data_IF_744459404563
#
_entry.id   IF_744459404563
#
_cell.length_a   1.000
_cell.length_b   1.000
_cell.length_c   1.000
_cell.angle_alpha   90.00
_cell.angle_beta   90.00
_cell.angle_gamma   90.00
#
_symmetry.space_group_name_H-M   'P 1'
#
loop_
_entity.id
_entity.type
_entity.pdbx_description
1 polymer ?
#
# COMPACT_ATOMS: atom_id res chain seq x y z
N UNK A 1 19.74 -30.14 -26.86
CA UNK A 1 18.91 -29.04 -27.21
C UNK A 1 17.66 -28.31 -27.22
N UNK A 2 17.46 -29.77 -28.14
CA UNK A 2 15.44 -29.64 -28.39
C UNK A 2 14.64 -29.99 -27.33
N UNK A 3 14.93 -30.72 -26.56
CA UNK A 3 14.05 -30.93 -24.90
C UNK A 3 14.22 -29.95 -24.09
N UNK A 4 15.03 -28.91 -23.91
CA UNK A 4 15.09 -27.90 -23.33
C UNK A 4 14.26 -26.97 -24.01
N UNK A 5 14.08 -26.67 -24.94
CA UNK A 5 13.64 -25.80 -26.00
C UNK A 5 11.93 -25.65 -25.65
N UNK A 6 11.40 -27.18 -25.68
CA UNK A 6 10.21 -27.64 -25.52
C UNK A 6 9.64 -27.26 -24.23
N UNK A 7 10.41 -28.08 -23.02
CA UNK A 7 10.42 -27.41 -21.73
C UNK A 7 9.87 -25.65 -21.46
N UNK A 8 11.00 -25.41 -21.93
CA UNK A 8 10.81 -23.82 -21.56
C UNK A 8 10.04 -23.15 -22.30
N UNK A 9 9.31 -23.16 -23.70
CA UNK A 9 7.92 -23.09 -24.41
C UNK A 9 6.78 -23.63 -23.52
N UNK A 10 7.04 -24.70 -23.26
CA UNK A 10 5.97 -25.01 -22.24
C UNK A 10 5.65 -24.36 -20.78
N UNK A 11 6.47 -23.89 -20.84
CA UNK A 11 6.85 -23.11 -19.18
C UNK A 11 6.07 -22.09 -19.33
N UNK A 12 6.46 -21.38 -20.38
CA UNK A 12 6.26 -19.70 -21.13
C UNK A 12 4.65 -19.44 -21.27
N UNK A 13 4.34 -20.89 -21.87
CA UNK A 13 2.44 -21.05 -22.19
C UNK A 13 1.66 -20.91 -21.01
N UNK A 14 2.41 -21.60 -19.70
CA UNK A 14 1.75 -22.23 -18.44
C UNK A 14 1.86 -20.81 -17.52
N UNK A 15 2.83 -20.15 -17.53
CA UNK A 15 3.22 -19.19 -16.79
C UNK A 15 2.67 -17.71 -17.38
N UNK A 16 2.17 -17.66 -18.58
CA UNK A 16 1.48 -16.83 -19.48
C UNK A 16 -0.16 -17.00 -18.82
N UNK A 17 -0.75 -18.19 -19.29
CA UNK A 17 -2.05 -18.60 -18.36
C UNK A 17 -2.35 -18.09 -17.16
N UNK A 18 -1.59 -18.77 -16.28
CA UNK A 18 -1.48 -18.31 -14.47
C UNK A 18 -1.36 -16.95 -14.73
N UNK A 19 -0.78 -16.03 -15.26
CA UNK A 19 -0.21 -14.71 -15.48
C UNK A 19 -2.00 -14.21 -15.08
N UNK A 20 -2.54 -14.43 -16.64
CA UNK A 20 -3.64 -14.20 -16.97
C UNK A 20 -4.85 -14.35 -15.95
N UNK A 21 -4.99 -15.55 -15.54
CA UNK A 21 -6.04 -15.75 -13.95
C UNK A 21 -5.62 -15.51 -12.83
N UNK A 22 -4.13 -14.74 -12.46
CA UNK A 22 -3.68 -13.82 -11.28
C UNK A 22 -4.53 -12.27 -11.55
N UNK A 23 -4.36 -12.19 -12.92
CA UNK A 23 -5.05 -10.86 -13.21
C UNK A 23 -6.37 -10.57 -13.00
N UNK A 24 -7.23 -11.59 -13.13
CA UNK A 24 -8.59 -11.89 -13.45
C UNK A 24 -9.24 -11.83 -11.63
N UNK A 25 -8.61 -12.79 -10.86
CA UNK A 25 -8.76 -13.12 -9.76
C UNK A 25 -8.41 -11.88 -8.62
N UNK A 26 -7.48 -11.37 -9.11
CA UNK A 26 -7.19 -9.99 -8.22
C UNK A 26 -8.01 -8.78 -8.96
N UNK A 27 -8.60 -8.31 -9.80
CA UNK A 27 -9.79 -7.49 -10.17
C UNK A 27 -10.58 -8.17 -9.31
N UNK A 28 -11.47 -9.34 -9.25
CA UNK A 28 -12.44 -9.57 -8.81
C UNK A 28 -12.45 -9.62 -7.44
N UNK A 29 -10.88 -9.44 -6.31
CA UNK A 29 -10.61 -8.56 -5.48
C UNK A 29 -10.97 -7.01 -5.40
N UNK A 30 -10.43 -6.40 -6.18
CA UNK A 30 -10.25 -5.15 -6.17
C UNK A 30 -11.84 -4.60 -6.42
N UNK A 31 -12.46 -5.12 -7.37
CA UNK A 31 -14.08 -5.12 -7.25
C UNK A 31 -14.71 -4.93 -5.89
N UNK A 32 -14.35 -5.82 -5.53
CA UNK A 32 -15.15 -6.05 -3.89
C UNK A 32 -14.45 -4.49 -3.00
N UNK A 33 -12.80 -4.75 -3.18
CA UNK A 33 -11.90 -3.10 -1.97
C UNK A 33 -12.57 -2.03 -2.93
N UNK A 34 -12.65 -1.91 -4.09
CA UNK A 34 -12.96 -0.75 -4.82
C UNK A 34 -14.58 -0.04 -4.53
N UNK A 35 -15.44 -1.05 -4.12
CA UNK A 35 -17.20 -0.84 -3.99
C UNK A 35 -17.48 0.60 -2.46
N UNK A 36 -18.27 1.25 -2.95
CA UNK A 36 -17.89 2.57 -2.10
C UNK A 36 -18.84 1.94 -0.69
N UNK A 37 -17.97 2.98 0.21
CA UNK A 37 -18.79 3.35 1.47
C UNK A 37 -20.05 4.00 1.79
N UNK A 38 -21.00 3.81 2.26
CA UNK A 38 -21.85 4.74 2.44
C UNK A 38 -21.82 5.44 2.88
N UNK A 39 -21.64 6.95 2.27
CA UNK A 39 -21.88 8.24 3.22
C UNK A 39 -23.05 8.25 4.24
N UNK A 40 -23.23 8.78 5.25
CA UNK A 40 -24.75 9.23 5.84
C UNK A 40 -25.10 10.08 5.09
N UNK A 41 -26.46 10.12 4.54
CA UNK A 41 -27.34 11.08 4.05
C UNK A 41 -27.51 11.10 2.38
N UNK A 42 -26.69 9.94 1.63
CA UNK A 42 -26.39 9.42 0.57
C UNK A 42 -27.39 8.64 0.41
N UNK A 43 -28.58 8.93 -0.91
CA UNK A 43 -29.57 7.95 -1.29
C UNK A 43 -28.54 6.42 -1.76
N UNK A 44 -28.91 5.26 -1.70
CA UNK A 44 -28.48 4.31 -2.25
C UNK A 44 -28.32 4.50 -3.43
N UNK A 45 -27.45 3.63 -4.20
CA UNK A 45 -27.49 3.68 -5.94
C UNK A 45 -27.73 2.27 -6.30
N UNK A 46 -29.22 2.10 -6.62
CA UNK A 46 -29.70 0.81 -6.96
C UNK A 46 -28.62 0.05 -8.17
N UNK A 47 -28.91 -1.26 -7.25
CA UNK A 47 -28.05 -2.33 -8.10
C UNK A 47 -26.74 -2.72 -7.22
N UNK A 48 -26.15 -1.16 -7.23
CA UNK A 48 -24.64 -1.36 -6.85
C UNK A 48 -24.25 -1.80 -5.50
N UNK A 49 -23.43 -2.25 -5.02
CA UNK A 49 -22.63 -3.23 -4.10
C UNK A 49 -22.07 -2.24 -3.13
N UNK A 50 -22.52 -1.90 -1.88
CA UNK A 50 -22.52 -0.72 -1.42
C UNK A 50 -21.91 -1.14 0.08
N UNK A 51 -21.10 -0.50 0.95
CA UNK A 51 -20.36 -1.47 2.55
C UNK A 51 -21.01 -0.09 3.32
N UNK A 52 -20.95 -0.47 5.02
CA UNK A 52 -21.42 0.45 5.84
C UNK A 52 -20.20 0.66 6.65
N UNK A 53 -19.39 0.42 6.36
CA UNK A 53 -17.91 0.55 7.03
C UNK A 53 -16.76 0.20 6.07
N UNK A 54 -15.37 0.51 6.23
CA UNK A 54 -14.08 0.64 5.61
C UNK A 54 -13.59 -1.14 6.34
N UNK A 55 -14.21 -1.35 7.38
CA UNK A 55 -14.20 -2.22 8.22
C UNK A 55 -14.89 -4.13 7.36
N UNK A 56 -16.24 -3.87 6.91
CA UNK A 56 -17.18 -4.30 6.42
C UNK A 56 -16.70 -4.71 4.89
N UNK A 57 -15.96 -3.60 4.58
CA UNK A 57 -15.54 -4.19 3.15
C UNK A 57 -14.13 -4.75 2.88
N UNK A 58 -13.42 -4.61 4.04
CA UNK A 58 -11.96 -5.47 4.15
C UNK A 58 -12.48 -6.59 4.37
N UNK A 59 -14.12 -6.76 5.46
CA UNK A 59 -14.00 -8.74 5.60
C UNK A 59 -14.24 -9.53 4.42
N UNK A 60 -14.91 -8.90 3.55
CA UNK A 60 -15.42 -9.17 2.09
C UNK A 60 -14.33 -9.53 1.13
N UNK A 61 -13.11 -8.38 1.00
CA UNK A 61 -11.93 -8.52 0.34
C UNK A 61 -10.75 -9.03 0.44
N UNK A 62 -10.73 -9.07 1.80
CA UNK A 62 -9.17 -9.63 2.68
C UNK A 62 -9.50 -11.27 2.23
N UNK A 63 -10.29 -12.25 2.21
CA UNK A 63 -9.93 -13.55 1.76
C UNK A 63 -9.57 -13.92 0.41
N UNK A 64 -10.32 -12.92 -0.22
CA UNK A 64 -9.95 -12.62 -1.95
C UNK A 64 -8.69 -12.55 -2.09
N UNK A 65 -8.24 -11.79 -1.61
CA UNK A 65 -6.79 -10.51 -1.85
C UNK A 65 -5.37 -12.17 -1.02
N UNK A 66 -6.20 -12.81 0.25
CA UNK A 66 -5.39 -13.77 0.74
C UNK A 66 -5.13 -15.05 -0.59
N UNK A 67 -6.31 -15.32 -1.16
CA UNK A 67 -6.11 -16.64 -2.15
C UNK A 67 -5.79 -15.93 -3.40
N UNK A 68 -5.77 -14.76 -3.69
CA UNK A 68 -4.57 -14.37 -5.16
C UNK A 68 -3.56 -14.84 -4.37
N UNK A 69 -2.82 -13.81 -3.53
CA UNK A 69 -1.53 -13.65 -2.78
C UNK A 69 -1.04 -15.23 -2.71
N UNK A 70 -1.58 -16.19 -2.11
CA UNK A 70 -1.39 -17.75 -1.93
C UNK A 70 -0.96 -18.38 -2.75
N UNK A 71 -2.17 -18.27 -3.90
CA UNK A 71 -2.03 -19.19 -5.68
C UNK A 71 -1.09 -18.26 -6.49
N UNK A 72 -0.79 -16.93 -6.62
CA UNK A 72 -0.35 -16.55 -7.69
C UNK A 72 0.79 -15.60 -6.75
N UNK A 73 1.43 -15.77 -5.90
CA UNK A 73 2.33 -14.86 -5.13
C UNK A 73 3.85 -14.71 -5.81
N UNK A 74 4.15 -15.63 -7.12
CA UNK A 74 5.08 -15.24 -8.04
C UNK A 74 4.85 -14.53 -9.16
N UNK A 75 3.47 -13.91 -9.41
CA UNK A 75 3.18 -13.17 -10.34
C UNK A 75 3.26 -11.89 -9.56
N UNK A 76 3.14 -10.71 -10.17
CA UNK A 76 2.77 -9.31 -10.25
C UNK A 76 1.08 -9.22 -9.50
N UNK A 77 0.33 -9.78 -10.11
CA UNK A 77 -0.98 -9.80 -9.25
C UNK A 77 -0.86 -10.40 -8.11
N UNK A 78 -0.52 -11.67 -7.81
CA UNK A 78 -0.38 -11.68 -6.51
C UNK A 78 0.45 -11.28 -5.53
N UNK A 79 1.80 -10.84 -5.90
CA UNK A 79 2.56 -9.88 -5.09
C UNK A 79 1.56 -8.54 -4.59
N UNK A 80 1.02 -7.85 -5.28
CA UNK A 80 0.18 -6.75 -5.11
C UNK A 80 -0.88 -7.09 -4.03
N UNK A 81 -1.78 -8.19 -4.71
CA UNK A 81 -2.33 -9.12 -3.64
C UNK A 81 -1.97 -9.49 -2.48
N UNK A 82 -1.19 -9.61 -2.13
CA UNK A 82 -0.58 -9.60 -0.70
C UNK A 82 -0.10 -8.05 0.29
N UNK A 83 -0.03 -6.94 -0.66
CA UNK A 83 0.04 -5.94 0.02
C UNK A 83 -1.18 -5.57 0.43
N UNK A 84 -2.47 -5.63 -0.22
CA UNK A 84 -3.90 -5.44 -0.18
C UNK A 84 -4.07 -6.35 0.97
N UNK A 85 -3.69 -7.42 0.95
CA UNK A 85 -4.08 -8.47 2.10
C UNK A 85 -3.74 -7.71 3.29
N UNK A 86 -2.63 -7.31 3.42
CA UNK A 86 -1.77 -6.49 4.72
C UNK A 86 -2.84 -5.24 4.66
N UNK A 87 -3.26 -4.41 3.68
CA UNK A 87 -4.26 -3.27 4.25
C UNK A 87 -5.64 -3.49 4.69
N UNK A 88 -6.12 -4.75 4.53
CA UNK A 88 -7.72 -5.21 5.10
C UNK A 88 -7.92 -6.17 5.63
N UNK A 89 -6.68 -6.50 6.25
CA UNK A 89 -6.33 -6.57 7.36
C UNK A 89 -6.04 -5.71 8.80
N UNK A 90 -5.55 -4.70 8.06
CA UNK A 90 -5.63 -3.82 9.19
C UNK A 90 -6.76 -3.13 9.84
N UNK A 91 -7.53 -2.62 8.23
CA UNK A 91 -8.97 -1.98 8.41
C UNK A 91 -9.91 -3.01 9.16
N UNK A 92 -9.71 -4.07 9.13
CA UNK A 92 -10.57 -5.54 9.96
C UNK A 92 -9.73 -5.23 11.54
N UNK A 93 -8.85 -4.74 12.19
CA UNK A 93 -8.40 -4.93 13.34
C UNK A 93 -7.62 -5.84 13.91
N UNK A 94 -6.96 -6.93 12.61
CA UNK A 94 -5.92 -7.77 12.63
C UNK A 94 -4.91 -7.28 12.61
N UNK A 95 -3.87 -6.62 13.36
CA UNK A 95 -3.21 -6.09 13.50
C UNK A 95 -1.85 -7.73 13.63
N UNK A 96 -1.67 -8.56 13.81
CA UNK A 96 -0.60 -9.51 13.72
C UNK A 96 -0.67 -10.32 11.42
N UNK A 97 -2.17 -10.02 11.31
CA UNK A 97 -2.02 -10.50 9.98
C UNK A 97 -1.40 -9.18 8.84
N UNK A 98 -1.54 -8.15 9.43
CA UNK A 98 -1.31 -6.91 8.54
C UNK A 98 0.29 -6.74 8.62
N UNK A 99 0.66 -6.66 9.71
CA UNK A 99 2.29 -6.49 10.01
C UNK A 99 2.63 -7.71 9.35
N UNK A 100 2.10 -8.54 9.11
CA UNK A 100 2.87 -10.08 8.50
C UNK A 100 2.66 -9.85 7.02
N UNK A 101 2.15 -9.60 6.52
CA UNK A 101 1.77 -9.01 5.24
C UNK A 101 2.33 -7.83 4.16
N UNK A 102 2.06 -6.96 4.89
CA UNK A 102 2.97 -5.50 4.72
C UNK A 102 4.30 -5.68 4.96
N UNK A 103 5.09 -6.76 5.96
CA UNK A 103 6.55 -7.28 6.04
C UNK A 103 7.04 -7.67 4.37
N UNK A 104 6.04 -8.27 3.88
CA UNK A 104 6.21 -9.39 3.07
C UNK A 104 6.05 -8.44 1.43
N UNK A 105 5.12 -7.90 1.44
CA UNK A 105 4.99 -6.29 0.87
C UNK A 105 6.43 -5.55 0.88
N UNK A 106 7.05 -5.57 1.55
CA UNK A 106 8.38 -4.32 2.06
C UNK A 106 9.11 -4.90 1.66
N UNK A 107 9.20 -6.19 1.82
CA UNK A 107 10.63 -6.94 0.95
C UNK A 107 10.27 -7.90 0.05
N UNK A 108 9.48 -6.84 -1.32
CA UNK A 108 9.01 -7.82 -2.50
C UNK A 108 10.45 -7.34 -3.64
N UNK A 109 10.47 -8.36 -4.85
CA UNK A 109 11.26 -7.80 -5.59
C UNK A 109 11.29 -6.96 -6.63
N UNK A 110 9.46 -6.00 -6.68
CA UNK A 110 9.36 -5.42 -7.72
C UNK A 110 9.54 -4.02 -6.05
N UNK A 111 10.38 -3.36 -6.72
CA UNK A 111 10.81 -2.45 -6.15
C UNK A 111 9.89 -0.97 -5.50
N UNK A 112 8.89 -0.65 -6.60
CA UNK A 112 7.86 0.24 -6.63
C UNK A 112 6.44 -0.39 -5.41
N UNK A 113 6.38 -1.83 -5.63
CA UNK A 113 5.56 -2.50 -4.40
C UNK A 113 6.18 -2.66 -2.79
N UNK A 114 7.97 -2.83 -3.15
CA UNK A 114 8.50 -2.84 -1.86
C UNK A 114 8.49 -1.08 -1.20
N UNK A 115 8.70 0.06 -1.64
CA UNK A 115 8.18 1.16 -1.80
C UNK A 115 6.69 1.37 -1.11
N UNK A 116 6.04 1.01 -1.72
CA UNK A 116 4.19 0.78 -1.33
C UNK A 116 4.23 0.30 -0.15
N UNK A 117 4.95 -1.10 0.20
CA UNK A 117 4.76 -1.78 1.08
C UNK A 117 5.42 -1.06 2.85
N UNK A 118 6.79 -0.80 2.17
CA UNK A 118 7.63 0.54 3.90
C UNK A 118 6.53 1.22 3.99
N UNK A 119 5.85 2.15 2.92
CA UNK A 119 4.95 3.62 3.78
C UNK A 119 3.98 3.00 4.07
N UNK A 120 3.20 1.43 3.82
CA UNK A 120 2.32 0.95 4.42
C UNK A 120 2.62 0.57 6.03
N UNK A 121 3.49 -0.06 5.67
CA UNK A 121 4.11 -1.26 7.20
C UNK A 121 4.76 0.35 8.14
N UNK A 122 5.17 1.45 7.37
CA UNK A 122 5.75 2.32 8.79
C UNK A 122 4.59 3.00 9.08
N UNK A 123 3.81 3.39 8.40
CA UNK A 123 2.11 3.95 9.10
C UNK A 123 1.35 3.06 10.05
N UNK A 124 1.56 1.74 9.42
CA UNK A 124 1.07 0.65 10.72
C UNK A 124 1.80 0.57 12.34
N UNK A 125 2.97 0.53 12.30
CA UNK A 125 4.14 0.81 13.32
C UNK A 125 3.42 1.94 14.03
N UNK A 126 3.63 3.21 13.69
CA UNK A 126 2.89 4.18 14.09
C UNK A 126 1.97 4.26 14.78
N UNK A 127 1.17 3.70 14.13
CA UNK A 127 -0.56 3.88 14.23
C UNK A 127 -0.68 2.49 15.85
N UNK A 128 0.24 1.94 15.90
CA UNK A 128 0.32 0.52 16.88
C UNK A 128 1.86 1.13 18.00
N UNK A 129 2.17 2.39 18.03
CA UNK A 129 2.49 2.80 19.35
C UNK A 129 4.33 2.29 19.04
N UNK A 130 4.92 2.11 17.68
CA UNK A 130 5.86 1.61 17.35
C UNK A 130 6.54 2.20 16.34
N UNK A 131 6.57 3.75 17.12
CA UNK A 131 7.19 4.88 16.10
C UNK A 131 7.93 5.03 15.77
N UNK A 132 9.63 4.54 16.91
CA UNK A 132 10.90 4.40 16.20
C UNK A 132 10.82 3.53 14.77
N UNK A 133 9.91 2.06 14.66
CA UNK A 133 10.54 1.81 13.98
C UNK A 133 10.14 1.84 12.34
N UNK A 134 8.72 3.14 12.55
CA UNK A 134 7.80 3.54 11.29
C UNK A 134 9.10 4.53 11.47
N UNK A 135 9.34 5.53 11.76
CA UNK A 135 10.32 6.52 11.49
C UNK A 135 11.73 5.81 10.98
N UNK A 136 11.85 4.73 11.43
CA UNK A 136 12.97 3.90 10.32
C UNK A 136 13.10 3.67 9.28
N UNK A 137 11.91 3.19 8.96
CA UNK A 137 11.30 2.57 7.71
C UNK A 137 10.96 3.99 6.58
N UNK A 138 10.27 4.63 7.19
CA UNK A 138 10.14 6.26 6.23
C UNK A 138 11.69 6.45 6.54
N UNK A 139 12.69 6.93 6.86
CA UNK A 139 14.31 6.85 6.50
C UNK A 139 14.50 5.84 5.27
N UNK A 140 14.43 5.12 5.70
CA UNK A 140 14.73 3.90 4.10
C UNK A 140 14.03 4.21 2.88
N UNK A 141 12.65 4.59 3.22
CA UNK A 141 12.33 5.22 1.89
C UNK A 141 12.60 6.33 1.02
N UNK A 142 13.07 7.19 2.23
CA UNK A 142 13.65 8.75 1.44
C UNK A 142 15.17 8.73 0.90
N UNK A 143 15.89 8.03 1.85
CA UNK A 143 17.10 7.48 1.31
C UNK A 143 17.01 6.60 -0.06
N UNK A 144 16.11 5.89 -0.23
CA UNK A 144 15.71 4.62 -1.69
C UNK A 144 14.44 4.95 -2.08
N UNK A 145 14.39 5.93 -2.89
CA UNK A 145 12.89 6.61 -3.28
C UNK A 145 12.66 5.84 -4.58
N UNK A 146 11.56 5.68 -4.61
CA UNK A 146 11.05 4.74 -6.29
C UNK A 146 10.04 5.69 -7.31
N UNK A 147 9.85 5.46 -7.99
CA UNK A 147 8.63 6.21 -8.73
C UNK A 147 7.50 6.65 -8.42
N UNK A 148 7.10 4.67 -7.86
CA UNK A 148 5.60 4.79 -7.13
C UNK A 148 5.90 6.02 -5.58
N UNK A 149 6.35 5.70 -4.77
CA UNK A 149 6.98 6.70 -3.85
C UNK A 149 7.95 7.37 -3.90
N UNK A 150 7.86 8.77 -3.65
CA UNK A 150 8.99 9.72 -3.96
C UNK A 150 9.02 10.34 -2.52
N UNK A 151 10.52 10.72 -2.51
CA UNK A 151 11.24 10.94 -0.96
C UNK A 151 10.18 12.39 -0.27
N UNK A 152 9.74 12.82 -1.05
CA UNK A 152 8.76 13.92 -0.18
C UNK A 152 7.53 13.46 0.00
N UNK A 153 6.63 12.00 -0.90
CA UNK A 153 5.70 11.34 0.06
C UNK A 153 6.42 11.49 1.19
N UNK A 154 7.84 10.79 1.27
CA UNK A 154 7.77 9.58 2.44
C UNK A 154 8.06 10.84 3.80
N UNK A 155 8.79 11.80 3.29
CA UNK A 155 8.83 13.15 4.25
C UNK A 155 7.84 13.93 4.31
N UNK A 156 7.01 13.93 4.36
CA UNK A 156 5.22 14.56 4.08
C UNK A 156 4.61 13.28 5.69
N UNK A 157 4.79 12.11 5.28
CA UNK A 157 4.45 11.06 6.23
C UNK A 157 5.22 10.91 7.75
N UNK A 158 6.54 10.78 7.66
CA UNK A 158 7.61 11.03 8.11
C UNK A 158 7.29 12.79 9.44
N UNK A 159 7.21 14.02 8.30
CA UNK A 159 6.52 14.92 9.38
C UNK A 159 5.50 15.09 10.36
N UNK A 160 4.50 13.94 9.61
CA UNK A 160 3.03 14.20 10.66
C UNK A 160 3.46 13.14 11.73
N UNK A 161 4.05 12.18 11.58
CA UNK A 161 4.59 11.10 12.77
C UNK A 161 5.32 12.19 13.87
N UNK A 162 5.81 13.21 13.24
CA UNK A 162 6.67 14.11 14.11
C UNK A 162 6.13 15.38 14.64
N UNK A 163 5.09 15.63 13.63
CA UNK A 163 4.82 17.06 14.84
C UNK A 163 4.31 16.73 16.19
N UNK A 164 3.78 15.67 17.29
CA UNK A 164 3.75 16.10 18.52
C UNK A 164 4.92 15.52 19.32
N UNK A 165 5.44 14.92 18.79
CA UNK A 165 6.86 14.45 19.26
C UNK A 165 8.22 14.97 19.26
N UNK A 166 8.57 15.52 18.12
CA UNK A 166 9.42 16.53 17.58
C UNK A 166 9.11 17.40 16.65
N UNK A 167 8.53 18.54 17.13
CA UNK A 167 7.82 19.90 15.83
C UNK A 167 8.79 20.51 15.07
N UNK A 168 10.03 20.36 15.88
CA UNK A 168 11.06 20.92 15.02
C UNK A 168 11.96 20.42 13.71
N UNK A 169 11.40 18.90 14.09
CA UNK A 169 11.96 18.22 13.13
C UNK A 169 10.98 17.94 12.21
N UNK A 170 9.79 18.11 12.49
CA UNK A 170 8.26 18.25 11.43
C UNK A 170 8.62 19.37 10.64
N UNK A 171 8.98 20.29 11.30
CA UNK A 171 8.39 21.42 10.09
C UNK A 171 9.98 21.57 9.34
N UNK A 172 11.32 20.62 10.07
CA UNK A 172 12.17 21.13 8.73
C UNK A 172 12.04 20.04 7.88
N UNK A 173 11.09 19.15 7.84
CA UNK A 173 10.71 17.85 6.60
C UNK A 173 9.59 18.77 6.21
N UNK A 174 8.77 19.07 6.78
CA UNK A 174 7.78 20.44 5.52
C UNK A 174 8.38 20.97 5.09
N UNK A 175 9.65 21.91 5.20
CA UNK A 175 10.52 23.11 4.61
C UNK A 175 11.11 22.64 3.64
N UNK A 176 12.22 21.42 3.83
CA UNK A 176 12.20 20.26 2.69
C UNK A 176 11.30 20.16 2.03
N UNK A 177 10.26 19.70 1.82
CA UNK A 177 9.19 19.08 0.86
C UNK A 177 8.83 20.80 -0.03
N UNK A 178 8.28 21.73 0.48
CA UNK A 178 8.29 22.59 -0.08
C UNK A 178 8.72 23.61 -0.81
N UNK A 179 9.99 23.52 -0.84
CA UNK A 179 11.55 23.45 -1.10
C UNK A 179 11.43 23.29 -2.60
N UNK A 180 11.29 21.63 -2.49
CA UNK A 180 12.06 20.68 -3.72
C UNK A 180 10.46 20.64 -4.27
N UNK A 181 9.17 20.87 -4.09
CA UNK A 181 7.92 20.50 -4.52
C UNK A 181 7.08 21.92 -4.52
N UNK A 182 7.47 22.64 -4.53
CA UNK A 182 6.41 24.41 -4.46
C UNK A 182 5.63 23.82 -5.31
N UNK A 183 5.07 23.42 -6.76
CA UNK A 183 3.74 23.46 -7.32
C UNK A 183 3.30 21.88 -7.55
N UNK A 184 3.37 21.13 -6.63
CA UNK A 184 2.89 19.73 -6.14
C UNK A 184 2.39 20.08 -5.37
N UNK A 185 0.92 18.85 -5.15
CA UNK A 185 0.25 18.63 -3.91
C UNK A 185 0.68 18.48 -2.72
N UNK A 186 2.04 17.75 -3.16
CA UNK A 186 2.78 17.22 -1.46
C UNK A 186 3.38 19.30 -1.08
N UNK A 187 4.01 19.80 -2.06
CA UNK A 187 4.48 20.98 -1.61
C UNK A 187 3.02 22.07 -1.05
N UNK A 188 2.07 21.77 -1.23
CA UNK A 188 0.98 22.32 -1.30
C UNK A 188 0.36 22.05 0.07
N UNK A 189 1.01 20.69 0.53
CA UNK A 189 0.57 20.21 1.57
C UNK A 189 1.13 20.51 2.93
N UNK A 190 2.51 20.58 2.45
CA UNK A 190 3.59 21.54 3.26
C UNK A 190 3.84 22.80 3.59
N UNK A 191 3.38 23.74 2.68
CA UNK A 191 3.28 24.90 3.05
C UNK A 191 1.70 25.27 4.09
N UNK A 192 0.85 24.64 3.62
CA UNK A 192 -0.15 24.74 5.00
C UNK A 192 0.01 24.36 6.26
N UNK A 193 0.84 22.92 6.09
CA UNK A 193 1.52 22.73 7.72
C UNK A 193 2.11 23.65 7.96
N UNK A 194 2.98 24.14 7.49
CA UNK A 194 4.09 25.69 7.98
C UNK A 194 3.56 26.76 8.41
N UNK A 195 2.43 26.62 7.31
CA UNK A 195 1.49 27.63 7.79
C UNK A 195 0.35 27.57 9.12
N UNK A 196 -0.10 26.88 9.40
CA UNK A 196 -0.82 26.21 10.91
C UNK A 196 0.28 26.82 11.77
N UNK A 197 -0.11 27.49 12.66
CA UNK A 197 1.14 28.12 13.88
C UNK A 197 0.07 26.60 14.98
#
# INVERSE_FOLDING_TARGET
MVAIIFVALAASIWANNQSGKARSAFNDAMDVYDAPIQQPGQAAVPNAKTYATAAARAADANPLFENVASKYGFFKAGQNARYFAGLTANDMGNAAAAEADLKKASTSRDAALASLGKMALASFYVNHGRTDQGVAVYHDVIDHPTLAVSANAARLALAATEESTNPQDARQLYAKVKDSDKTTAAGQIATQKLSGK
#
